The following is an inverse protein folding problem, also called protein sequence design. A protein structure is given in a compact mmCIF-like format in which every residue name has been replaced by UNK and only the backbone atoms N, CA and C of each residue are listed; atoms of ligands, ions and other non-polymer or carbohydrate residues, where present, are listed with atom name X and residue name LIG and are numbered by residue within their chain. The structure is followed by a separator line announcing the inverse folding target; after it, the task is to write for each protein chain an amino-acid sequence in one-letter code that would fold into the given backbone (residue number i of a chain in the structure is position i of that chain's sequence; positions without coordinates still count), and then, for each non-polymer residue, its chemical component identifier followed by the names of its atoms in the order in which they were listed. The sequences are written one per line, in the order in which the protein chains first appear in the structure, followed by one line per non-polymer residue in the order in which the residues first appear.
data_IF_357148729476
#
_entry.id   IF_357148729476
#
_cell.length_a   1.000
_cell.length_b   1.000
_cell.length_c   1.000
_cell.angle_alpha   90.00
_cell.angle_beta   90.00
_cell.angle_gamma   90.00
#
_symmetry.space_group_name_H-M   'P 1'
#
loop_
_entity.id
_entity.type
_entity.pdbx_description
1 polymer ?
#
# COMPACT_ATOMS: atom_id res chain seq x y z
N UNK A 1 -38.37 13.01 34.85
CA UNK A 1 -37.02 12.45 34.71
C UNK A 1 -35.96 12.28 35.30
N UNK A 2 -35.72 11.62 36.10
CA UNK A 2 -34.37 11.37 37.03
C UNK A 2 -32.96 11.75 36.65
N UNK A 3 -32.29 12.20 37.77
CA UNK A 3 -30.89 12.84 37.54
C UNK A 3 -29.94 11.29 37.00
N UNK A 4 -30.66 10.26 37.12
CA UNK A 4 -30.20 8.87 36.70
C UNK A 4 -30.12 8.43 35.85
N UNK A 5 -31.25 9.17 34.63
CA UNK A 5 -31.01 9.05 33.01
C UNK A 5 -30.27 10.09 31.98
N UNK A 6 -29.69 10.99 33.14
CA UNK A 6 -28.70 11.94 32.53
C UNK A 6 -27.16 11.41 32.61
N UNK A 7 -27.00 10.77 33.71
CA UNK A 7 -25.65 10.15 33.97
C UNK A 7 -25.65 8.92 32.98
N UNK A 8 -26.45 7.95 32.78
CA UNK A 8 -26.34 6.60 31.85
C UNK A 8 -25.93 7.39 30.74
N UNK A 9 -26.65 8.94 30.57
CA UNK A 9 -26.43 9.07 28.90
C UNK A 9 -24.99 9.58 28.71
N UNK A 10 -24.96 10.01 29.75
CA UNK A 10 -23.27 10.66 29.34
C UNK A 10 -22.36 9.38 29.71
N UNK A 11 -22.58 8.51 30.47
CA UNK A 11 -21.59 7.19 30.63
C UNK A 11 -21.80 6.54 29.17
N UNK A 12 -23.04 6.22 28.70
CA UNK A 12 -22.81 5.72 26.97
C UNK A 12 -22.15 6.40 26.30
N UNK A 13 -22.03 8.29 26.16
CA UNK A 13 -21.19 8.66 25.12
C UNK A 13 -19.83 8.86 25.32
N UNK A 14 -19.41 8.78 27.24
CA UNK A 14 -17.64 8.55 27.32
C UNK A 14 -17.45 7.37 26.66
N UNK A 15 -18.40 5.88 26.96
CA UNK A 15 -17.65 4.65 26.42
C UNK A 15 -17.61 4.74 24.18
N UNK A 16 -18.14 5.84 23.68
CA UNK A 16 -17.91 6.08 22.21
C UNK A 16 -16.89 6.81 21.78
N UNK A 17 -16.21 6.74 23.11
CA UNK A 17 -14.65 7.61 22.40
C UNK A 17 -13.67 5.97 21.58
N UNK A 18 -14.39 5.74 20.80
CA UNK A 18 -13.50 4.81 19.65
C UNK A 18 -12.10 5.95 19.56
N UNK A 19 -11.24 5.53 19.89
CA UNK A 19 -9.89 6.12 19.63
C UNK A 19 -9.91 5.94 17.72
N UNK A 20 -10.64 6.66 17.23
CA UNK A 20 -9.97 6.52 15.58
C UNK A 20 -8.85 6.38 15.68
N UNK A 21 -8.55 5.30 14.61
CA UNK A 21 -6.73 5.11 14.30
C UNK A 21 -6.64 6.48 14.12
N UNK A 22 -5.66 7.73 14.01
CA UNK A 22 -5.84 8.71 13.55
C UNK A 22 -3.99 8.64 12.54
N UNK A 23 -3.45 7.85 13.17
CA UNK A 23 -1.67 7.72 12.53
C UNK A 23 -1.50 6.26 13.43
N UNK A 24 -0.59 5.47 12.25
CA UNK A 24 -0.02 3.96 12.56
C UNK A 24 1.02 4.71 13.60
N UNK A 25 1.77 5.60 13.65
CA UNK A 25 2.65 5.76 14.57
C UNK A 25 2.31 5.71 15.54
N UNK A 26 1.24 5.87 16.77
CA UNK A 26 0.59 6.01 17.93
C UNK A 26 0.21 4.36 18.33
N UNK A 27 0.30 3.16 16.91
CA UNK A 27 -0.07 1.64 17.20
C UNK A 27 1.17 1.24 17.66
N UNK A 28 1.29 0.36 18.76
CA UNK A 28 2.14 -0.53 19.28
C UNK A 28 2.45 -1.53 18.20
N UNK A 29 4.06 -1.54 17.64
CA UNK A 29 4.66 -2.66 16.72
C UNK A 29 5.61 -3.55 17.55
N UNK A 30 5.56 -4.87 17.04
CA UNK A 30 5.90 -5.94 17.00
C UNK A 30 6.60 -6.05 16.07
N UNK A 31 7.66 -5.87 16.64
CA UNK A 31 9.27 -6.07 15.66
C UNK A 31 9.84 -7.53 15.70
N UNK A 32 10.02 -8.11 14.39
CA UNK A 32 10.23 -9.77 14.37
C UNK A 32 12.25 -9.50 14.11
N UNK A 33 12.37 -8.61 13.29
CA UNK A 33 13.96 -8.52 12.92
C UNK A 33 14.48 -7.32 12.49
N UNK A 34 15.24 -6.87 13.28
CA UNK A 34 16.28 -6.00 12.84
C UNK A 34 17.54 -6.47 11.96
N UNK A 35 17.64 -6.03 11.08
CA UNK A 35 19.05 -6.40 10.38
C UNK A 35 20.00 -5.09 9.88
N UNK A 36 20.66 -4.44 10.68
CA UNK A 36 21.28 -3.09 9.64
C UNK A 36 20.14 -2.14 9.41
N UNK A 37 20.42 -1.81 8.65
CA UNK A 37 19.22 -0.77 7.79
C UNK A 37 17.52 -1.19 7.64
N UNK A 38 17.59 -2.15 7.67
CA UNK A 38 16.20 -3.35 7.18
C UNK A 38 15.55 -3.79 8.60
N UNK A 39 14.26 -3.60 8.39
CA UNK A 39 12.79 -3.74 9.40
C UNK A 39 12.26 -4.58 9.34
N UNK A 40 11.79 -5.65 9.59
CA UNK A 40 11.06 -6.42 9.78
C UNK A 40 9.80 -6.02 10.48
N UNK A 41 8.25 -5.77 10.70
CA UNK A 41 7.76 -5.85 11.96
C UNK A 41 6.15 -5.63 11.54
N UNK A 42 5.14 -5.81 12.57
CA UNK A 42 3.58 -6.11 12.06
C UNK A 42 3.35 -5.07 12.92
N UNK A 43 2.21 -4.57 12.58
CA UNK A 43 0.35 -3.94 13.39
C UNK A 43 -0.25 -4.67 13.68
N UNK A 44 -1.11 -5.05 14.60
CA UNK A 44 -1.54 -5.81 14.66
C UNK A 44 -3.76 -4.97 15.89
N UNK A 45 -4.49 -4.72 14.73
CA UNK A 45 -5.50 -4.19 15.26
C UNK A 45 -6.82 -4.57 14.72
N UNK A 46 -8.16 -3.86 14.98
CA UNK A 46 -9.71 -4.33 14.83
C UNK A 46 -9.59 -3.76 13.16
N UNK A 47 -10.27 -5.19 12.57
CA UNK A 47 -10.77 -4.39 10.88
C UNK A 47 -12.03 -3.50 10.97
N UNK A 48 -11.56 -2.09 10.73
CA UNK A 48 -12.31 -1.49 11.16
C UNK A 48 -12.56 -0.96 9.52
N UNK A 49 -13.90 -0.45 9.32
CA UNK A 49 -14.27 0.32 7.79
C UNK A 49 -13.70 1.65 7.66
N UNK A 50 -13.46 1.97 8.04
CA UNK A 50 -12.42 3.62 7.72
C UNK A 50 -11.35 3.46 7.24
N UNK A 51 -10.19 2.22 7.71
CA UNK A 51 -9.00 2.07 6.65
C UNK A 51 -9.23 1.87 5.51
N UNK A 52 -10.52 1.52 4.68
CA UNK A 52 -10.77 1.38 3.40
C UNK A 52 -11.34 2.63 2.80
N UNK A 53 -11.66 3.46 3.48
CA UNK A 53 -11.95 5.22 3.16
C UNK A 53 -10.78 5.60 2.43
N UNK A 54 -11.31 6.82 1.64
CA UNK A 54 -10.27 7.70 0.80
C UNK A 54 -9.66 8.71 2.11
N UNK A 55 -10.49 9.23 2.95
CA UNK A 55 -9.53 9.84 3.91
C UNK A 55 -8.63 9.58 4.22
N UNK A 56 -7.84 10.10 4.27
CA UNK A 56 -5.85 9.89 4.81
C UNK A 56 -5.46 9.92 5.80
N UNK A 57 -6.60 10.71 6.59
CA UNK A 57 -6.39 10.92 7.69
C UNK A 57 -5.06 12.25 8.09
N UNK A 58 -4.61 11.89 9.01
CA UNK A 58 -3.03 12.88 9.09
C UNK A 58 -1.52 11.77 8.56
N UNK A 59 -1.38 12.42 7.38
CA UNK A 59 -0.33 12.05 6.58
C UNK A 59 0.90 12.47 6.49
N UNK A 60 1.33 13.45 7.19
CA UNK A 60 2.46 14.52 7.05
C UNK A 60 3.24 14.24 6.02
N UNK A 61 3.73 13.90 6.16
CA UNK A 61 5.19 12.46 4.69
C UNK A 61 4.45 12.42 3.38
N UNK A 62 3.55 12.00 3.47
CA UNK A 62 2.57 12.26 2.33
C UNK A 62 2.57 13.50 2.06
N UNK A 63 1.86 14.78 2.89
CA UNK A 63 1.38 15.77 2.47
C UNK A 63 3.11 16.65 2.26
N UNK A 64 3.89 16.67 3.18
CA UNK A 64 5.00 17.05 2.46
C UNK A 64 5.74 16.77 1.40
N UNK A 65 5.65 15.27 0.96
CA UNK A 65 5.43 14.94 -0.88
C UNK A 65 5.36 15.59 -1.64
N UNK A 66 3.56 15.60 -1.28
CA UNK A 66 3.11 16.54 -2.79
C UNK A 66 3.41 17.99 -2.91
N UNK A 67 3.90 18.64 -1.79
CA UNK A 67 4.37 20.29 -1.94
C UNK A 67 5.63 19.78 -2.16
N UNK A 68 6.63 19.30 -2.07
CA UNK A 68 7.45 19.17 -2.55
C UNK A 68 7.38 18.99 -4.16
N UNK A 69 6.53 18.17 -4.85
CA UNK A 69 6.91 17.76 -5.96
C UNK A 69 6.52 18.91 -6.69
N UNK A 70 5.13 19.93 -5.99
CA UNK A 70 4.50 20.99 -6.48
C UNK A 70 5.03 22.29 -6.42
N UNK A 71 6.30 21.85 -6.00
CA UNK A 71 7.65 23.05 -5.36
C UNK A 71 8.25 22.92 -6.65
N UNK A 72 8.73 21.87 -6.94
CA UNK A 72 9.65 21.64 -8.27
C UNK A 72 9.32 21.71 -9.77
N UNK A 73 8.82 20.81 -9.40
CA UNK A 73 7.72 20.75 -10.77
C UNK A 73 6.90 21.86 -11.16
N UNK A 74 6.12 22.55 -10.52
CA UNK A 74 5.63 23.88 -10.75
C UNK A 74 4.10 22.87 -10.46
N UNK A 75 2.57 23.90 -10.92
CA UNK A 75 1.76 23.20 -10.26
C UNK A 75 1.18 22.44 -11.99
N UNK A 76 1.24 22.66 -12.98
CA UNK A 76 0.61 22.31 -14.01
C UNK A 76 1.39 20.82 -14.50
N UNK A 77 2.71 20.70 -14.05
CA UNK A 77 3.54 19.56 -14.39
C UNK A 77 3.55 18.35 -13.44
N UNK A 78 3.30 19.00 -12.38
CA UNK A 78 2.56 17.99 -11.16
C UNK A 78 1.38 17.46 -11.41
N UNK A 79 0.33 18.34 -11.82
CA UNK A 79 -0.98 17.60 -12.09
C UNK A 79 -1.36 17.11 -12.88
N UNK A 80 -0.04 17.23 -13.87
CA UNK A 80 -0.01 16.06 -15.31
C UNK A 80 0.47 14.76 -14.66
N UNK A 81 1.75 15.12 -14.01
CA UNK A 81 2.39 13.84 -13.61
C UNK A 81 1.21 12.79 -12.56
N UNK A 82 0.77 13.68 -11.80
CA UNK A 82 -0.07 12.59 -10.92
C UNK A 82 -1.17 11.82 -11.94
N UNK A 83 -2.05 12.78 -13.07
CA UNK A 83 -2.88 12.01 -13.85
C UNK A 83 -2.32 11.34 -14.78
N UNK A 84 -1.53 11.44 -15.19
CA UNK A 84 -0.75 10.37 -16.27
C UNK A 84 -0.67 8.66 -15.43
N UNK A 85 -0.85 9.08 -14.14
CA UNK A 85 -0.74 7.69 -13.53
C UNK A 85 -2.20 7.26 -12.61
N UNK A 86 -3.19 7.86 -13.07
CA UNK A 86 -4.34 7.86 -12.27
C UNK A 86 -5.54 7.25 -13.10
N UNK A 87 -5.08 7.57 -14.41
CA UNK A 87 -5.94 7.47 -15.82
C UNK A 87 -5.81 5.69 -16.21
N UNK A 88 -6.69 5.32 -16.86
CA UNK A 88 -6.39 3.56 -17.10
C UNK A 88 -7.42 3.86 -19.16
N UNK A 89 -6.92 4.82 -19.54
CA UNK A 89 -7.41 5.26 -21.01
C UNK A 89 -6.51 5.57 -22.42
N UNK A 90 -5.27 4.92 -21.77
CA UNK A 90 -4.44 4.44 -22.81
C UNK A 90 -4.44 4.05 -24.20
N UNK A 91 -4.19 4.10 -25.43
CA UNK A 91 -4.62 3.53 -26.75
C UNK A 91 -3.97 2.35 -26.48
N UNK A 92 -4.77 1.32 -26.42
CA UNK A 92 -5.00 0.08 -27.24
C UNK A 92 -3.54 -0.49 -28.09
N UNK A 93 -3.70 0.18 -29.04
CA UNK A 93 -3.01 0.41 -30.22
C UNK A 93 -1.39 0.33 -29.73
N UNK A 94 -1.08 0.63 -28.77
CA UNK A 94 0.75 0.96 -28.40
C UNK A 94 0.99 -0.42 -27.86
N UNK A 95 -0.18 -1.20 -27.26
CA UNK A 95 0.37 -2.18 -26.92
C UNK A 95 1.02 -3.65 -27.40
N UNK A 96 0.83 -3.74 -29.31
CA UNK A 96 1.29 -3.96 -30.15
C UNK A 96 2.72 -4.39 -30.70
N UNK A 97 3.62 -3.17 -30.34
CA UNK A 97 4.50 -2.47 -30.78
C UNK A 97 6.10 -2.82 -30.21
N UNK A 98 5.94 -3.41 -28.89
CA UNK A 98 7.22 -3.48 -27.87
C UNK A 98 7.26 -4.99 -27.56
N UNK A 99 9.02 -5.31 -27.04
CA UNK A 99 9.47 -6.30 -26.40
C UNK A 99 9.91 -6.15 -25.24
N UNK A 100 9.60 -5.01 -24.61
CA UNK A 100 9.47 -4.42 -23.09
C UNK A 100 8.55 -5.41 -22.17
N UNK A 101 8.70 -6.51 -21.40
CA UNK A 101 7.76 -7.12 -20.69
C UNK A 101 7.00 -5.92 -19.05
N UNK A 102 8.31 -4.80 -18.67
CA UNK A 102 7.95 -3.95 -18.33
C UNK A 102 6.80 -3.26 -18.29
N UNK A 103 7.29 -2.74 -19.75
CA UNK A 103 6.23 -1.68 -20.63
C UNK A 103 4.83 -2.38 -20.96
N UNK A 104 4.70 -3.63 -21.19
CA UNK A 104 3.74 -4.42 -21.61
C UNK A 104 2.98 -4.43 -20.18
N UNK A 105 3.23 -4.78 -18.96
CA UNK A 105 2.64 -5.23 -17.71
C UNK A 105 1.74 -3.46 -17.49
N UNK A 106 2.82 -2.59 -17.61
CA UNK A 106 2.09 -0.49 -17.58
C UNK A 106 1.12 -0.94 -18.56
N UNK A 107 1.33 -1.25 -19.77
CA UNK A 107 0.29 -0.85 -20.71
C UNK A 107 -1.29 -1.55 -20.62
N UNK A 108 -1.08 -2.90 -19.58
CA UNK A 108 -1.93 -3.33 -19.74
C UNK A 108 -2.88 -2.99 -18.56
N UNK A 109 -2.42 -2.40 -17.56
CA UNK A 109 -2.88 -1.79 -15.94
C UNK A 109 -3.61 -0.11 -17.01
N UNK A 110 -2.79 1.00 -17.93
CA UNK A 110 -2.78 1.82 -17.67
C UNK A 110 -4.40 1.86 -19.05
N UNK A 111 -4.47 0.84 -19.93
CA UNK A 111 -5.38 0.79 -20.92
C UNK A 111 -6.33 0.09 -19.97
N UNK A 112 -6.50 0.06 -18.93
CA UNK A 112 -7.73 -0.45 -18.24
C UNK A 112 -7.94 -2.04 -18.19
N UNK A 113 -7.47 -2.62 -19.80
CA UNK A 113 -7.24 -4.33 -19.64
C UNK A 113 -7.14 -5.09 -18.24
N UNK A 114 -6.63 -4.45 -17.30
CA UNK A 114 -6.14 -5.49 -16.15
C UNK A 114 -5.87 -4.25 -15.14
N UNK A 115 -6.71 -4.80 -13.53
CA UNK A 115 -6.24 -4.29 -12.58
C UNK A 115 -7.27 -2.68 -12.73
N UNK A 116 -7.29 -2.02 -11.45
CA UNK A 116 -8.27 -1.28 -11.26
C UNK A 116 -7.56 0.33 -10.72
N UNK A 117 -7.36 1.27 -11.16
CA UNK A 117 -6.50 2.47 -10.46
C UNK A 117 -7.20 3.13 -9.78
N UNK A 118 -7.56 4.17 -8.42
CA UNK A 118 -7.77 3.91 -7.83
C UNK A 118 -6.95 5.04 -6.63
N UNK A 119 -7.68 6.35 -5.92
CA UNK A 119 -6.81 6.92 -5.08
C UNK A 119 -6.22 6.11 -3.97
N UNK A 120 -5.63 6.46 -3.39
CA UNK A 120 -4.81 5.40 -1.99
C UNK A 120 -6.00 5.94 -0.89
N UNK A 121 -6.80 5.22 -0.14
CA UNK A 121 -6.97 4.73 1.31
C UNK A 121 -5.96 5.50 2.32
N UNK A 122 -7.09 5.31 3.31
CA UNK A 122 -6.76 5.61 4.84
C UNK A 122 -5.24 4.31 5.24
N UNK A 123 -5.52 3.01 5.05
CA UNK A 123 -4.67 2.35 5.45
C UNK A 123 -3.08 2.76 4.72
N UNK A 124 -3.38 2.64 2.93
CA UNK A 124 -2.23 2.76 2.52
C UNK A 124 -1.65 3.54 2.82
N UNK A 125 -2.22 4.58 2.76
CA UNK A 125 -1.84 6.17 3.36
C UNK A 125 -0.80 6.15 4.55
N UNK A 126 -1.43 5.44 5.31
CA UNK A 126 -0.80 5.66 6.62
C UNK A 126 0.34 4.63 6.66
N UNK A 127 0.22 3.40 6.09
CA UNK A 127 1.54 2.79 5.65
C UNK A 127 2.68 3.37 5.24
N UNK A 128 2.23 3.70 3.89
CA UNK A 128 3.21 4.86 3.17
C UNK A 128 4.00 5.96 4.17
N UNK A 129 2.86 6.68 4.33
CA UNK A 129 3.20 7.72 5.52
C UNK A 129 3.65 7.34 6.60
N UNK A 130 4.11 6.22 7.24
CA UNK A 130 4.96 6.03 8.24
C UNK A 130 6.51 5.53 7.54
N UNK A 131 6.49 4.98 6.07
CA UNK A 131 7.80 4.60 5.75
C UNK A 131 8.58 6.31 5.10
N UNK A 132 7.90 7.35 4.46
CA UNK A 132 8.39 8.77 4.14
C UNK A 132 8.41 9.24 5.24
N UNK A 133 8.02 8.97 6.44
CA UNK A 133 8.88 9.75 7.48
C UNK A 133 9.95 9.41 8.63
N UNK A 134 10.40 8.33 7.67
CA UNK A 134 11.76 7.66 8.44
C UNK A 134 12.75 7.98 7.38
N UNK A 135 12.27 8.08 5.94
CA UNK A 135 13.09 8.08 4.75
C UNK A 135 12.29 8.41 3.59
N UNK A 136 12.25 9.86 3.82
CA UNK A 136 11.59 10.79 3.12
C UNK A 136 11.85 10.68 1.42
N UNK A 137 11.05 10.07 0.79
CA UNK A 137 11.17 9.22 -0.42
C UNK A 137 11.53 10.04 -1.62
N UNK A 138 11.18 11.68 -1.83
CA UNK A 138 12.06 12.72 -2.49
C UNK A 138 13.72 12.87 -2.56
N UNK A 139 14.22 12.71 -1.22
CA UNK A 139 15.51 13.21 -0.70
C UNK A 139 16.42 11.45 -0.69
N UNK A 140 15.35 10.51 -0.37
CA UNK A 140 15.53 9.06 -0.08
C UNK A 140 14.73 8.04 -0.06
N UNK A 141 14.66 7.86 -1.66
CA UNK A 141 14.10 7.32 -2.52
C UNK A 141 14.24 5.50 -1.85
N UNK A 142 12.97 5.08 -1.58
CA UNK A 142 13.08 3.49 -1.09
C UNK A 142 11.62 3.20 -1.20
N UNK A 143 11.71 1.85 -1.38
CA UNK A 143 10.07 0.77 -1.35
C UNK A 143 10.43 -0.01 -0.43
N UNK A 144 8.92 -0.34 0.11
CA UNK A 144 9.17 -1.43 0.90
C UNK A 144 7.77 -2.33 0.81
N UNK A 145 7.78 -3.69 1.35
CA UNK A 145 6.78 -4.67 1.22
C UNK A 145 5.79 -5.14 2.45
N UNK A 146 4.57 -4.73 2.27
CA UNK A 146 3.12 -4.39 2.65
C UNK A 146 2.28 -6.18 2.82
N UNK A 147 2.37 -6.95 3.81
CA UNK A 147 1.27 -8.02 3.94
C UNK A 147 0.27 -7.64 4.75
N UNK A 148 -0.78 -7.79 4.60
CA UNK A 148 -2.30 -7.22 4.91
C UNK A 148 -3.28 -8.66 5.41
N UNK A 149 -2.96 -9.40 6.31
CA UNK A 149 -3.69 -10.40 7.12
C UNK A 149 -5.27 -9.73 7.01
N UNK A 150 -6.24 -10.96 7.18
CA UNK A 150 -7.05 -10.64 7.74
C UNK A 150 -7.83 -11.99 8.09
N UNK A 151 -8.45 -11.86 10.00
CA UNK A 151 -8.96 -13.14 10.64
C UNK A 151 -10.36 -12.39 10.45
N UNK A 152 -11.46 -13.11 9.90
CA UNK A 152 -12.84 -12.78 9.57
C UNK A 152 -13.47 -13.23 11.22
N UNK A 153 -12.77 -14.12 11.60
CA UNK A 153 -13.52 -14.83 12.92
C UNK A 153 -13.59 -13.54 13.74
N UNK A 154 -12.16 -13.17 14.18
CA UNK A 154 -12.28 -12.02 15.18
C UNK A 154 -11.86 -10.47 14.89
N UNK A 155 -12.47 -10.57 13.58
CA UNK A 155 -12.63 -9.35 13.08
C UNK A 155 -10.80 -8.70 12.95
N UNK A 156 -10.01 -8.77 12.95
CA UNK A 156 -8.67 -8.36 12.76
C UNK A 156 -8.02 -8.13 11.84
N UNK A 157 -7.44 -7.19 12.05
CA UNK A 157 -5.65 -7.39 10.47
C UNK A 157 -4.72 -7.45 11.17
N UNK A 158 -3.93 -7.60 10.68
CA UNK A 158 -2.46 -7.73 10.76
C UNK A 158 -1.71 -7.65 9.71
N UNK A 159 -0.53 -6.42 10.06
CA UNK A 159 -0.09 -5.46 8.97
C UNK A 159 1.38 -5.63 9.24
N UNK A 160 1.74 -6.67 8.22
CA UNK A 160 3.54 -6.78 8.25
C UNK A 160 4.20 -6.33 7.34
N UNK A 161 5.06 -5.30 7.55
CA UNK A 161 6.30 -4.53 6.68
C UNK A 161 7.19 -4.85 6.91
N UNK A 162 8.16 -5.00 5.62
CA UNK A 162 9.61 -5.43 5.47
C UNK A 162 9.95 -3.90 4.59
N UNK A 163 10.49 -2.90 5.60
CA UNK A 163 11.37 -1.61 5.15
C UNK A 163 12.33 -1.52 5.09
N UNK A 164 13.26 -0.83 4.57
CA UNK A 164 14.40 -0.71 4.78
C UNK A 164 14.91 0.91 3.73
N UNK A 165 16.28 1.18 4.29
CA UNK A 165 16.54 2.76 4.20
C UNK A 165 17.38 2.52 2.42
N UNK A 166 17.11 1.72 1.62
CA UNK A 166 17.82 1.40 -0.02
C UNK A 166 16.98 1.47 -0.42
N UNK A 167 17.24 1.72 -1.92
CA UNK A 167 15.88 1.80 -2.99
C UNK A 167 15.04 0.53 -3.16
N UNK A 168 15.59 -0.24 -3.26
CA UNK A 168 14.95 -1.58 -3.37
C UNK A 168 14.15 -2.34 -1.80
N UNK A 169 13.16 -2.89 -2.01
CA UNK A 169 12.70 -3.81 -0.48
C UNK A 169 13.73 -4.47 -0.14
N UNK A 170 13.46 -4.43 1.38
CA UNK A 170 14.37 -5.68 1.58
C UNK A 170 13.75 -7.09 1.27
N UNK A 171 14.45 -8.24 1.23
CA UNK A 171 14.01 -9.32 1.10
C UNK A 171 12.95 -10.14 2.34
N UNK A 172 11.30 -10.02 1.88
CA UNK A 172 10.63 -10.48 3.31
C UNK A 172 10.81 -11.24 3.86
N UNK A 173 11.67 -12.23 3.53
CA UNK A 173 12.00 -13.96 3.90
C UNK A 173 11.44 -14.16 5.63
N UNK A 174 11.78 -13.39 6.57
CA UNK A 174 11.42 -13.30 8.19
C UNK A 174 9.69 -13.10 7.90
N UNK A 175 9.11 -12.21 7.40
CA UNK A 175 7.34 -12.57 7.13
C UNK A 175 6.97 -13.58 6.34
N UNK A 176 7.54 -13.90 5.19
CA UNK A 176 7.15 -14.92 5.06
C UNK A 176 7.06 -16.59 5.76
N UNK A 177 7.48 -16.68 6.44
CA UNK A 177 7.92 -17.60 7.68
C UNK A 177 7.19 -17.00 8.41
N UNK A 178 6.53 -15.83 9.41
CA UNK A 178 5.55 -15.74 9.93
C UNK A 178 4.14 -15.96 9.52
N UNK A 179 3.66 -15.65 8.17
CA UNK A 179 2.99 -15.96 7.09
C UNK A 179 2.47 -17.11 7.14
N UNK A 180 3.09 -18.31 6.80
CA UNK A 180 2.98 -19.63 7.18
C UNK A 180 2.81 -19.95 8.49
N UNK A 181 2.93 -19.49 9.85
CA UNK A 181 2.33 -19.80 10.79
C UNK A 181 0.81 -19.26 11.06
N UNK A 182 0.53 -18.03 10.42
CA UNK A 182 -0.64 -17.69 10.53
C UNK A 182 -1.58 -17.76 10.07
N UNK A 183 -1.33 -18.57 8.85
CA UNK A 183 -2.46 -18.95 7.60
C UNK A 183 -2.79 -20.54 8.63
N UNK A 184 -1.90 -21.07 9.21
CA UNK A 184 -2.52 -21.94 10.08
C UNK A 184 -3.02 -22.15 10.95
N UNK A 185 -3.28 -20.71 11.61
CA UNK A 185 -3.78 -20.13 12.79
C UNK A 185 -5.60 -19.44 11.83
N UNK A 186 -5.90 -19.72 10.85
CA UNK A 186 -6.93 -18.97 10.08
C UNK A 186 -7.00 -17.42 9.81
N UNK A 187 -5.79 -17.27 9.29
CA UNK A 187 -5.44 -15.66 8.97
C UNK A 187 -5.67 -15.99 7.35
N UNK A 188 -6.19 -15.13 6.74
CA UNK A 188 -5.81 -15.28 5.01
C UNK A 188 -5.02 -13.79 4.65
N UNK A 189 -3.58 -14.16 3.91
CA UNK A 189 -3.74 -13.23 2.87
C UNK A 189 -4.59 -12.46 1.99
N UNK A 190 -4.90 -10.61 2.78
CA UNK A 190 -6.00 -10.44 1.48
C UNK A 190 -4.97 -9.57 0.32
N UNK A 191 -4.11 -8.89 0.84
CA UNK A 191 -3.30 -7.97 -0.01
C UNK A 191 -2.05 -8.10 0.44
N UNK A 192 -1.11 -7.53 -0.44
CA UNK A 192 0.30 -7.44 -0.43
C UNK A 192 0.29 -6.21 -1.19
N UNK A 193 0.51 -4.80 -0.21
CA UNK A 193 0.74 -3.57 -0.64
C UNK A 193 2.28 -3.17 -0.66
N UNK A 194 3.00 -2.92 -2.55
CA UNK A 194 3.98 -2.25 -2.42
C UNK A 194 4.09 -0.89 -2.84
N UNK A 195 5.22 0.00 -2.85
CA UNK A 195 5.10 1.41 -3.44
C UNK A 195 6.04 1.14 -4.61
N UNK A 196 6.00 2.23 -5.41
CA UNK A 196 6.64 2.36 -6.54
C UNK A 196 7.34 3.99 -6.03
N UNK A 197 8.14 4.19 -6.69
CA UNK A 197 8.86 5.58 -6.90
C UNK A 197 9.19 5.99 -8.27
N UNK A 198 9.78 7.28 -9.12
CA UNK A 198 10.65 7.17 -10.19
C UNK A 198 11.31 8.29 -9.52
N UNK A 199 12.40 8.20 -10.52
CA UNK A 199 13.56 9.46 -10.58
C UNK A 199 12.71 10.62 -11.06
N UNK A 200 13.47 11.65 -11.64
CA UNK A 200 13.37 13.12 -12.12
C UNK A 200 12.72 13.20 -13.38
N UNK A 201 13.41 12.39 -14.36
CA UNK A 201 13.00 12.22 -15.57
C UNK A 201 11.38 11.95 -16.18
N UNK A 202 10.72 10.75 -14.95
CA UNK A 202 9.30 10.52 -15.00
C UNK A 202 9.05 11.63 -13.80
N UNK A 203 9.24 12.60 -13.61
CA UNK A 203 8.62 13.23 -12.79
C UNK A 203 8.12 13.04 -11.18
N UNK A 204 8.95 12.17 -10.92
CA UNK A 204 9.40 11.20 -9.10
C UNK A 204 7.98 10.71 -8.58
N UNK A 205 6.65 10.46 -9.83
CA UNK A 205 5.36 9.57 -9.21
C UNK A 205 5.90 8.40 -9.81
N UNK A 206 5.50 7.43 -9.19
CA UNK A 206 5.46 6.36 -9.33
C UNK A 206 4.85 5.52 -10.33
N UNK A 207 4.82 4.76 -11.20
CA UNK A 207 4.36 3.69 -12.33
C UNK A 207 3.21 3.12 -11.59
N UNK A 208 1.90 2.86 -11.77
CA UNK A 208 0.98 1.98 -11.12
C UNK A 208 0.71 1.01 -11.97
N UNK A 209 2.32 -0.27 -12.41
CA UNK A 209 1.79 -1.28 -12.92
C UNK A 209 3.16 -2.40 -12.26
N UNK A 210 3.07 -3.62 -12.08
CA UNK A 210 3.83 -4.47 -11.63
C UNK A 210 4.86 -4.62 -12.92
N UNK A 211 6.56 -4.36 -12.56
CA UNK A 211 7.64 -4.81 -13.20
C UNK A 211 7.70 -6.55 -13.13
N UNK A 212 8.32 -6.82 -14.02
CA UNK A 212 8.57 -8.68 -13.83
C UNK A 212 8.85 -9.22 -13.26
N UNK A 213 9.66 -8.49 -12.27
CA UNK A 213 10.01 -9.41 -10.56
C UNK A 213 8.79 -9.31 -10.10
N UNK A 214 7.70 -8.19 -10.03
CA UNK A 214 6.59 -7.81 -9.27
C UNK A 214 5.56 -9.53 -9.89
N UNK A 215 5.07 -9.18 -11.07
CA UNK A 215 4.66 -9.90 -11.45
C UNK A 215 5.01 -11.71 -10.86
N UNK A 216 6.51 -11.83 -11.50
CA UNK A 216 6.90 -13.33 -10.84
C UNK A 216 6.78 -13.46 -9.34
N UNK A 217 6.45 -12.36 -8.18
CA UNK A 217 6.48 -12.44 -7.11
C UNK A 217 4.97 -12.37 -6.82
N UNK A 218 3.90 -12.01 -7.64
CA UNK A 218 2.82 -11.77 -6.95
C UNK A 218 2.32 -13.34 -7.48
N UNK A 219 2.96 -14.52 -8.50
CA UNK A 219 2.74 -15.50 -9.05
C UNK A 219 2.84 -16.12 -7.54
N UNK A 220 3.91 -16.03 -7.14
CA UNK A 220 4.46 -16.83 -6.02
C UNK A 220 3.72 -17.03 -4.94
N UNK A 221 3.45 -15.32 -4.60
CA UNK A 221 2.52 -15.38 -3.68
C UNK A 221 1.11 -15.96 -3.51
N UNK A 222 0.39 -15.77 -4.95
CA UNK A 222 -0.63 -16.53 -5.02
C UNK A 222 -0.61 -18.33 -5.03
N UNK A 223 -0.07 -18.62 -5.37
CA UNK A 223 0.42 -20.22 -5.15
C UNK A 223 0.96 -20.98 -4.38
N UNK A 224 1.63 -19.79 -3.29
CA UNK A 224 2.18 -20.21 -1.92
C UNK A 224 1.24 -19.97 -0.82
N UNK A 225 0.96 -18.32 -0.84
CA UNK A 225 0.32 -18.29 0.36
C UNK A 225 -1.62 -17.55 0.14
N UNK A 226 -2.23 -18.12 -0.87
CA UNK A 226 -3.00 -17.60 -1.39
C UNK A 226 -3.76 -16.56 -1.59
N UNK A 227 -2.66 -15.37 -1.88
CA UNK A 227 -2.97 -13.83 -2.26
C UNK A 227 -4.01 -13.81 -3.18
N UNK A 228 -4.92 -13.00 -2.26
CA UNK A 228 -6.00 -12.36 -3.06
C UNK A 228 -6.17 -11.15 -4.37
N UNK A 229 -5.23 -10.45 -3.44
CA UNK A 229 -4.96 -8.72 -4.56
C UNK A 229 -3.88 -8.10 -4.04
N UNK A 230 -3.37 -8.03 -5.40
CA UNK A 230 -1.83 -7.27 -5.17
C UNK A 230 -2.37 -5.93 -5.18
N UNK A 231 -1.29 -5.26 -4.13
CA UNK A 231 -1.47 -3.47 -4.25
C UNK A 231 -0.11 -2.63 -4.59
N UNK A 232 -0.53 -1.81 -5.74
CA UNK A 232 0.90 -0.99 -5.83
C UNK A 232 0.20 0.52 -5.70
N UNK A 233 1.24 1.16 -5.28
CA UNK A 233 1.02 2.99 -4.34
C UNK A 233 1.67 3.59 -5.02
N UNK A 234 1.89 4.92 -5.77
CA UNK A 234 2.69 5.71 -5.71
C UNK A 234 2.20 6.92 -4.51
N UNK A 235 1.39 6.48 -3.42
CA UNK A 235 1.38 7.78 -2.93
C UNK A 235 0.06 8.77 -3.01
N UNK A 236 -0.37 8.80 -4.10
CA UNK A 236 -1.49 9.13 -4.44
C UNK A 236 -2.60 8.51 -4.85
N UNK A 237 -2.21 7.46 -5.89
CA UNK A 237 -2.99 6.66 -6.48
C UNK A 237 -2.59 5.35 -6.34
N UNK A 238 -3.50 4.13 -6.10
CA UNK A 238 -3.10 3.02 -5.68
C UNK A 238 -3.80 2.08 -7.28
N UNK A 239 -2.91 1.21 -7.96
CA UNK A 239 -3.52 -0.17 -8.47
C UNK A 239 -3.72 -1.16 -8.09
N UNK A 240 -5.14 -1.69 -8.03
CA UNK A 240 -5.56 -3.08 -7.34
C UNK A 240 -5.42 -4.01 -8.28
N UNK A 241 -4.87 -5.08 -8.47
CA UNK A 241 -5.09 -6.53 -9.16
C UNK A 241 -5.53 -7.72 -8.55
N UNK A 242 -6.55 -8.32 -8.88
CA UNK A 242 -7.21 -9.45 -8.70
C UNK A 242 -6.12 -10.66 -9.34
N UNK A 243 -6.36 -11.47 -8.09
CA UNK A 243 -5.02 -12.81 -7.77
C UNK A 243 -5.75 -13.68 -9.46
N UNK A 244 -6.48 -13.58 -10.12
CA UNK A 244 -6.90 -14.18 -10.83
C UNK A 244 -6.26 -13.65 -12.28
N UNK A 245 -6.02 -12.43 -12.15
CA UNK A 245 -5.36 -11.72 -13.29
C UNK A 245 -3.47 -12.11 -13.48
N UNK A 246 -2.83 -12.43 -12.08
CA UNK A 246 -1.39 -12.40 -12.24
C UNK A 246 -0.80 -13.20 -13.38
N UNK A 247 -1.19 -14.00 -13.99
CA UNK A 247 -1.17 -14.82 -14.93
C UNK A 247 -0.86 -14.29 -16.31
N UNK A 248 -1.63 -13.22 -16.26
CA UNK A 248 -1.32 -12.44 -17.59
C UNK A 248 -0.44 -11.39 -17.76
N UNK A 249 0.08 -11.06 -16.50
CA UNK A 249 1.28 -10.26 -16.65
C UNK A 249 2.81 -10.68 -17.12
N UNK A 250 3.80 -10.25 -18.13
CA UNK A 250 5.11 -10.80 -18.46
C UNK A 250 5.88 -11.02 -16.87
N UNK A 251 6.73 -12.06 -16.52
CA UNK A 251 7.16 -12.20 -15.43
C UNK A 251 8.84 -13.22 -15.60
N UNK A 252 9.60 -13.28 -14.99
CA UNK A 252 10.81 -13.81 -15.55
C UNK A 252 11.25 -15.09 -15.77
#
# INVERSE_FOLDING_TARGET
MSRLIRILILTLLIQACNTEITSFKKLEKVVLKTDGVEEFFYWEFQAEDFLWQKETGIANGIDLYCDTLNLILGEKRYQSAVERESVQNLDTALIRAEEDGDRINALLVHTGTIGRVREINFLEAQILNYQIEKYPLFSKPTEFHGFILNNEANRKLRVYIASSDTEWPPQPSVILNELDVELKKGWKLKFHLHNHYCKEDMDYVGILAPSLADAQYYKMLKEQFQLETALITNGFHTVEIDSQDFEKFESH
#
